data_IF_502584574580
#
_entry.id   IF_502584574580
#
_cell.length_a   1.000
_cell.length_b   1.000
_cell.length_c   1.000
_cell.angle_alpha   90.00
_cell.angle_beta   90.00
_cell.angle_gamma   90.00
#
_symmetry.space_group_name_H-M   'P 1'
#
loop_
_entity.id
_entity.type
_entity.pdbx_description
1 polymer ?
#
# COMPACT_ATOMS: atom_id res chain seq x y z
N UNK A 1 12.04 1.68 -17.31
CA UNK A 1 12.49 1.13 -15.92
C UNK A 1 11.28 1.21 -15.17
N UNK A 2 11.10 0.32 -14.78
CA UNK A 2 9.33 -0.03 -13.89
C UNK A 2 9.72 0.86 -12.15
N UNK A 3 10.70 0.94 -12.03
CA UNK A 3 11.10 1.49 -10.91
C UNK A 3 11.51 3.03 -11.03
N UNK A 4 11.27 4.35 -11.57
CA UNK A 4 12.07 5.56 -11.97
C UNK A 4 11.95 5.97 -11.17
N UNK A 5 11.41 6.51 -10.27
CA UNK A 5 11.80 6.85 -8.67
C UNK A 5 13.53 6.51 -8.18
N UNK A 6 13.80 5.01 -8.46
CA UNK A 6 14.73 4.49 -7.65
C UNK A 6 16.09 4.74 -8.71
N UNK A 7 16.12 5.47 -9.54
CA UNK A 7 17.10 6.24 -9.79
C UNK A 7 17.83 7.68 -9.15
N UNK A 8 16.61 8.43 -8.58
CA UNK A 8 16.96 9.16 -7.50
C UNK A 8 16.36 9.51 -6.26
N UNK A 9 16.85 7.90 -5.78
CA UNK A 9 16.66 7.40 -4.22
C UNK A 9 16.58 8.34 -3.25
N UNK A 10 17.47 9.36 -3.02
CA UNK A 10 17.47 10.38 -1.71
C UNK A 10 16.66 11.60 -2.22
N UNK A 11 16.11 11.69 -3.57
CA UNK A 11 14.70 12.88 -3.54
C UNK A 11 13.81 11.85 -3.57
N UNK A 12 13.33 10.79 -4.19
CA UNK A 12 12.51 10.08 -4.05
C UNK A 12 11.64 9.49 -2.71
N UNK A 13 12.82 9.41 -2.09
CA UNK A 13 12.70 8.45 -0.21
C UNK A 13 12.36 10.49 0.58
N UNK A 14 12.76 11.45 0.16
CA UNK A 14 12.51 12.54 1.18
C UNK A 14 11.03 12.87 0.76
N UNK A 15 10.73 12.47 -0.60
CA UNK A 15 9.35 12.91 -0.54
C UNK A 15 7.98 12.22 -0.79
N UNK A 16 8.68 10.75 -0.56
CA UNK A 16 7.63 9.08 -0.02
C UNK A 16 7.69 9.85 1.63
N UNK A 17 8.99 10.38 2.09
CA UNK A 17 8.52 10.21 3.57
C UNK A 17 7.52 11.74 3.63
N UNK A 18 7.81 12.81 3.67
CA UNK A 18 7.11 14.31 3.75
C UNK A 18 5.82 13.45 3.32
N UNK A 19 5.55 12.93 2.10
CA UNK A 19 3.75 12.58 1.97
C UNK A 19 3.12 11.72 3.32
N UNK A 20 3.88 10.77 3.55
CA UNK A 20 3.55 9.42 4.33
C UNK A 20 3.15 10.16 5.98
N UNK A 21 3.80 11.26 6.07
CA UNK A 21 4.17 11.99 8.13
C UNK A 21 2.95 11.77 8.68
N UNK A 22 1.79 12.31 7.55
CA UNK A 22 0.32 12.56 8.57
C UNK A 22 -0.05 10.91 8.70
N UNK A 23 0.17 10.26 7.65
CA UNK A 23 -0.78 8.63 7.74
C UNK A 23 0.15 7.97 8.96
N UNK A 24 1.48 7.66 9.10
CA UNK A 24 2.37 7.57 9.92
C UNK A 24 2.17 7.86 11.13
N UNK A 25 1.89 9.69 11.72
CA UNK A 25 0.98 9.89 12.90
C UNK A 25 0.19 9.62 12.97
N UNK A 26 -1.69 9.38 12.60
CA UNK A 26 -2.56 8.90 12.60
C UNK A 26 -2.62 7.56 12.82
N UNK A 27 -1.58 6.55 12.43
CA UNK A 27 -1.84 5.20 12.64
C UNK A 27 -1.14 4.92 13.96
N UNK A 28 -0.13 5.84 14.73
CA UNK A 28 0.81 5.64 15.62
C UNK A 28 -0.20 6.08 16.88
N UNK A 29 -1.38 7.25 16.47
CA UNK A 29 -2.20 7.34 17.38
C UNK A 29 -3.96 6.42 17.73
N UNK A 30 -3.68 5.74 16.78
CA UNK A 30 -4.39 4.43 17.06
C UNK A 30 -5.74 4.91 15.85
N UNK A 31 -5.37 5.77 14.62
CA UNK A 31 -6.79 6.64 14.51
C UNK A 31 -7.50 5.89 12.85
N UNK A 32 -6.36 4.74 13.07
CA UNK A 32 -6.92 3.73 11.74
C UNK A 32 -8.45 3.30 11.71
N UNK A 33 -9.08 3.10 12.74
CA UNK A 33 -10.75 2.87 12.23
C UNK A 33 -11.35 4.27 11.85
N UNK A 34 -10.39 5.54 12.53
CA UNK A 34 -11.40 6.59 12.18
C UNK A 34 -11.23 7.65 11.04
N UNK A 35 -9.69 6.97 10.41
CA UNK A 35 -9.23 7.74 9.22
C UNK A 35 -9.77 7.18 7.99
N UNK A 36 -10.99 7.10 6.91
CA UNK A 36 -11.46 6.86 5.81
C UNK A 36 -9.81 6.40 4.46
N UNK A 37 -9.21 7.07 4.92
CA UNK A 37 -7.88 7.46 3.93
C UNK A 37 -6.99 5.85 4.33
N UNK A 38 -6.91 5.38 5.83
CA UNK A 38 -6.08 5.20 6.16
C UNK A 38 -6.89 3.33 6.06
N UNK A 39 -8.06 3.48 6.59
CA UNK A 39 -9.18 2.16 5.90
C UNK A 39 -8.82 1.59 4.62
N UNK A 40 -9.06 2.71 3.36
CA UNK A 40 -9.15 2.29 2.47
C UNK A 40 -7.69 1.72 2.07
N UNK A 41 -6.67 1.69 2.77
CA UNK A 41 -5.58 1.52 2.74
C UNK A 41 -5.14 -0.45 2.64
N UNK A 42 -6.36 -0.99 3.78
CA UNK A 42 -5.87 -1.92 4.20
C UNK A 42 -6.20 -3.51 3.68
N UNK A 43 -5.13 -4.15 2.91
CA UNK A 43 -5.29 -5.13 2.36
C UNK A 43 -5.27 -6.43 2.86
N UNK A 44 -5.06 -6.51 4.21
CA UNK A 44 -4.96 -7.91 4.67
C UNK A 44 -5.43 -7.09 6.25
N UNK A 45 -5.84 -8.45 6.86
CA UNK A 45 -6.61 -8.18 8.01
C UNK A 45 -6.74 -9.22 8.93
N UNK A 46 -6.35 -10.29 9.91
CA UNK A 46 -6.56 -10.85 10.80
C UNK A 46 -6.27 -11.91 9.95
N UNK A 47 -5.50 -12.23 8.51
CA UNK A 47 -4.81 -13.38 7.52
C UNK A 47 -5.45 -13.34 7.00
N UNK A 48 -6.82 -12.52 6.82
CA UNK A 48 -7.93 -12.45 5.62
C UNK A 48 -7.46 -11.27 4.16
N UNK A 49 -7.75 -11.17 3.10
CA UNK A 49 -7.58 -10.38 2.13
C UNK A 49 -8.84 -9.87 2.28
N UNK A 50 -8.55 -8.49 2.72
CA UNK A 50 -10.03 -7.38 3.04
C UNK A 50 -10.38 -6.55 1.41
N UNK A 51 -9.21 -6.55 0.39
CA UNK A 51 -9.24 -5.35 -0.74
C UNK A 51 -9.32 -6.30 -1.64
N UNK A 52 -10.98 -5.52 -2.15
CA UNK A 52 -11.23 -6.53 -3.40
C UNK A 52 -10.46 -6.51 -4.41
N UNK A 53 -10.06 -5.75 -5.19
CA UNK A 53 -9.18 -5.78 -6.42
C UNK A 53 -7.82 -6.33 -6.40
N UNK A 54 -7.07 -6.66 -4.75
CA UNK A 54 -5.65 -7.89 -4.69
C UNK A 54 -6.76 -9.10 -4.51
N UNK A 55 -7.85 -9.55 -4.23
CA UNK A 55 -8.23 -10.99 -3.70
C UNK A 55 -8.54 -11.16 -5.72
N UNK A 56 -9.06 -10.06 -6.47
CA UNK A 56 -9.50 -10.38 -7.86
C UNK A 56 -8.18 -11.05 -8.11
N UNK A 57 -7.66 -10.06 -8.24
CA UNK A 57 -6.27 -10.01 -9.25
C UNK A 57 -5.47 -11.96 -8.78
N UNK A 58 -5.50 -11.72 -7.27
CA UNK A 58 -4.46 -13.37 -7.12
C UNK A 58 -5.94 -14.50 -7.39
N UNK A 59 -6.95 -14.17 -7.24
CA UNK A 59 -7.75 -15.47 -7.77
C UNK A 59 -7.76 -15.80 -9.26
N UNK A 60 -7.40 -14.78 -10.26
CA UNK A 60 -7.39 -15.20 -11.53
C UNK A 60 -6.47 -16.24 -11.84
N UNK A 61 -6.47 -17.48 -12.16
CA UNK A 61 -5.34 -18.19 -12.14
C UNK A 61 -4.32 -18.07 -13.55
N UNK A 62 -5.10 -17.18 -14.15
CA UNK A 62 -4.04 -16.98 -16.18
C UNK A 62 -3.16 -16.30 -15.57
N UNK A 63 -2.97 -15.49 -14.87
CA UNK A 63 -1.62 -14.50 -14.28
C UNK A 63 -0.72 -15.16 -14.17
N UNK A 64 -0.39 -15.93 -13.14
CA UNK A 64 0.75 -16.59 -12.74
C UNK A 64 1.24 -18.10 -13.99
N UNK A 65 0.52 -18.16 -15.30
CA UNK A 65 1.15 -19.29 -16.38
C UNK A 65 1.59 -18.22 -17.29
N UNK A 66 3.12 -18.01 -16.83
CA UNK A 66 3.94 -17.76 -18.24
C UNK A 66 5.43 -17.09 -17.37
N UNK A 67 6.23 -17.79 -17.03
CA UNK A 67 7.95 -17.92 -17.39
C UNK A 67 8.12 -18.82 -16.75
#
# INVERSE_FOLDING_TARGET
VTNMPGAVPRTASQALSAALIPFVQALAEGELEHDPRLRSGINVRAGRLVHPAVAEALASPEKFSNN
#
